data_IF_430017483346
#
_entry.id   IF_430017483346
#
_cell.length_a   1.000
_cell.length_b   1.000
_cell.length_c   1.000
_cell.angle_alpha   90.00
_cell.angle_beta   90.00
_cell.angle_gamma   90.00
#
_symmetry.space_group_name_H-M   'P 1'
#
loop_
_entity.id
_entity.type
_entity.pdbx_description
1 polymer ?
#
# COMPACT_ATOMS: atom_id res chain seq x y z
N UNK A 1 -5.75 -8.79 8.54
CA UNK A 1 -4.81 -7.81 7.65
C UNK A 1 -3.01 -8.55 8.26
N UNK A 2 -2.13 -8.31 7.46
CA UNK A 2 -0.53 -8.73 7.87
C UNK A 2 -0.06 -7.55 8.33
N UNK A 3 -0.07 -6.33 7.51
CA UNK A 3 0.32 -5.22 7.96
C UNK A 3 -0.05 -4.94 9.52
N UNK A 4 -1.62 -5.30 10.10
CA UNK A 4 -2.09 -5.14 11.08
C UNK A 4 -0.86 -5.86 12.37
N UNK A 5 -0.98 -7.00 11.95
CA UNK A 5 -0.79 -8.06 12.75
C UNK A 5 0.92 -7.90 12.73
N UNK A 6 1.77 -7.29 12.00
CA UNK A 6 3.13 -7.00 12.66
C UNK A 6 3.27 -5.27 13.20
N UNK A 7 2.34 -4.51 13.10
CA UNK A 7 2.18 -3.54 13.91
C UNK A 7 1.73 -3.57 14.90
N UNK A 8 1.14 -4.69 15.41
CA UNK A 8 0.94 -5.27 16.50
C UNK A 8 1.99 -5.73 17.67
N UNK A 9 3.41 -5.98 17.33
CA UNK A 9 4.34 -6.09 17.67
C UNK A 9 4.30 -7.35 17.91
N UNK A 10 3.92 -8.03 17.14
CA UNK A 10 3.91 -10.08 17.13
C UNK A 10 5.22 -10.52 16.04
N UNK A 11 5.74 -11.58 15.94
CA UNK A 11 6.71 -12.20 15.07
C UNK A 11 6.66 -12.07 13.83
N UNK A 12 7.32 -11.09 13.11
CA UNK A 12 6.92 -11.03 11.50
C UNK A 12 7.27 -12.46 10.48
N UNK A 13 7.76 -13.29 11.44
CA UNK A 13 8.24 -14.32 10.33
C UNK A 13 7.29 -15.50 11.37
N UNK A 14 6.38 -15.81 10.02
CA UNK A 14 5.55 -17.24 10.68
C UNK A 14 6.18 -18.37 10.08
N UNK A 15 6.00 -19.34 10.94
CA UNK A 15 6.15 -20.89 10.90
C UNK A 15 4.99 -21.53 10.21
N UNK A 16 4.98 -22.09 9.41
CA UNK A 16 4.22 -22.98 8.21
C UNK A 16 4.10 -24.44 8.51
N UNK A 17 2.80 -24.74 8.23
CA UNK A 17 2.87 -26.42 8.56
C UNK A 17 3.03 -27.07 7.65
N UNK A 18 4.34 -26.97 6.76
CA UNK A 18 5.02 -27.71 6.08
C UNK A 18 6.64 -27.35 6.25
N UNK A 19 7.10 -26.77 7.25
CA UNK A 19 8.44 -26.33 8.15
C UNK A 19 9.01 -25.32 7.22
N UNK A 20 8.26 -24.57 6.51
CA UNK A 20 8.62 -23.11 5.35
C UNK A 20 8.60 -21.87 7.14
N UNK A 21 9.05 -20.69 6.06
CA UNK A 21 8.75 -19.65 7.13
C UNK A 21 8.66 -18.92 5.85
N UNK A 22 7.63 -17.59 6.25
CA UNK A 22 7.09 -16.20 5.44
C UNK A 22 7.28 -15.40 6.54
N UNK A 23 8.32 -14.55 5.58
CA UNK A 23 8.78 -13.05 6.42
C UNK A 23 7.38 -12.39 5.89
N UNK A 24 6.66 -12.39 7.06
CA UNK A 24 5.41 -10.85 6.19
C UNK A 24 5.65 -9.58 6.04
N UNK A 25 6.85 -9.09 6.23
CA UNK A 25 6.83 -7.61 6.10
C UNK A 25 7.91 -7.66 4.48
N UNK A 26 8.57 -8.47 4.61
CA UNK A 26 9.05 -9.07 2.92
C UNK A 26 8.16 -9.12 1.91
N UNK A 27 7.56 -10.21 2.19
CA UNK A 27 5.94 -10.28 1.61
C UNK A 27 5.19 -9.37 0.94
N UNK A 28 5.06 -8.22 2.19
CA UNK A 28 4.28 -7.21 2.27
C UNK A 28 4.98 -6.17 0.48
N UNK A 29 6.45 -6.08 1.16
CA UNK A 29 7.09 -5.09 0.48
C UNK A 29 7.28 -5.78 -1.34
N UNK A 30 7.54 -7.05 -1.69
CA UNK A 30 7.39 -7.56 -2.70
C UNK A 30 5.95 -7.26 -3.47
N UNK A 31 4.86 -7.65 -2.92
CA UNK A 31 3.48 -7.18 -3.72
C UNK A 31 3.15 -5.82 -3.87
N UNK A 32 3.63 -4.98 -2.82
CA UNK A 32 3.49 -3.42 -3.15
C UNK A 32 4.20 -3.16 -4.18
N UNK A 33 5.85 -3.41 -3.68
CA UNK A 33 7.11 -3.06 -5.39
C UNK A 33 6.09 -3.30 -6.47
N UNK A 34 6.06 -5.14 -6.64
CA UNK A 34 5.55 -5.27 -7.93
C UNK A 34 4.28 -4.95 -8.64
N UNK A 35 3.59 -4.35 -7.76
CA UNK A 35 2.31 -3.82 -8.17
C UNK A 35 1.99 -2.46 -8.26
N UNK A 36 3.43 -2.03 -7.54
CA UNK A 36 3.19 0.08 -8.44
C UNK A 36 3.96 -0.13 -9.27
N UNK A 37 5.29 -0.89 -10.11
CA UNK A 37 5.77 -0.88 -10.79
C UNK A 37 5.07 -1.36 -12.17
N UNK A 38 4.91 -0.42 -13.04
CA UNK A 38 4.68 -0.09 -14.48
C UNK A 38 5.21 -1.00 -15.40
N UNK A 39 6.26 -1.57 -14.94
CA UNK A 39 6.80 -2.90 -16.15
C UNK A 39 6.62 -3.99 -15.42
N UNK A 40 6.18 -4.02 -14.47
CA UNK A 40 5.92 -5.86 -14.00
C UNK A 40 5.11 -6.27 -14.61
N UNK A 41 4.87 -7.26 -14.64
CA UNK A 41 3.66 -8.16 -15.14
C UNK A 41 2.41 -8.19 -14.30
N UNK A 42 2.71 -7.93 -13.11
CA UNK A 42 1.65 -7.94 -12.13
C UNK A 42 1.40 -6.38 -11.52
N UNK A 43 1.60 -5.52 -12.15
CA UNK A 43 1.37 -4.29 -12.54
C UNK A 43 -0.46 -4.23 -12.19
N UNK A 44 -1.05 -3.11 -11.32
CA UNK A 44 -1.86 -2.95 -10.96
C UNK A 44 -2.58 -2.34 -11.99
N UNK A 45 -2.69 -1.58 -12.62
CA UNK A 45 -3.17 -0.51 -13.67
C UNK A 45 -3.33 0.91 -12.67
N UNK A 46 -3.38 1.84 -14.23
CA UNK A 46 -3.49 3.36 -13.12
C UNK A 46 -4.95 3.42 -12.79
N UNK A 47 -5.48 3.85 -12.09
CA UNK A 47 -6.41 4.57 -11.02
C UNK A 47 -7.42 5.33 -11.72
N UNK A 48 -8.77 4.67 -12.35
CA UNK A 48 -9.70 5.78 -13.23
C UNK A 48 -10.47 6.34 -12.40
N UNK A 49 -11.43 6.88 -12.58
CA UNK A 49 -12.56 7.73 -12.81
C UNK A 49 -13.89 6.48 -11.77
N UNK A 50 -14.32 6.66 -11.18
CA UNK A 50 -15.20 5.27 -10.41
C UNK A 50 -14.33 4.17 -10.70
N UNK A 51 -13.13 4.01 -10.57
CA UNK A 51 -12.96 2.73 -10.42
C UNK A 51 -12.76 2.25 -8.95
N UNK A 52 -12.96 0.89 -9.01
CA UNK A 52 -12.62 -0.18 -7.74
C UNK A 52 -11.39 -0.27 -7.10
N UNK A 53 -10.04 0.24 -7.95
CA UNK A 53 -9.03 0.90 -7.91
C UNK A 53 -8.88 1.55 -6.46
N UNK A 54 -9.85 2.36 -6.20
CA UNK A 54 -9.73 2.98 -5.33
C UNK A 54 -10.17 2.67 -3.74
N UNK A 55 -10.77 1.88 -3.52
CA UNK A 55 -11.14 0.96 -2.91
C UNK A 55 -9.93 0.28 -2.34
N UNK A 56 -9.01 -0.35 -3.45
CA UNK A 56 -7.86 -1.09 -3.18
C UNK A 56 -6.93 -0.27 -2.76
N UNK A 57 -6.92 0.70 -3.08
CA UNK A 57 -5.76 1.81 -2.89
C UNK A 57 -5.65 2.17 -1.20
N UNK A 58 -7.21 2.68 -1.13
CA UNK A 58 -7.00 2.93 0.74
C UNK A 58 -7.04 1.89 1.44
N UNK A 59 -6.68 0.43 1.21
CA UNK A 59 -6.39 -0.38 1.71
C UNK A 59 -4.83 -0.58 2.07
N UNK A 60 -4.26 -0.49 0.83
CA UNK A 60 -3.18 -0.40 0.56
C UNK A 60 -2.23 0.90 1.14
N UNK A 61 -2.98 1.78 1.61
CA UNK A 61 -2.25 3.04 2.29
C UNK A 61 -2.50 2.50 3.62
N UNK A 62 -3.67 2.02 4.43
CA UNK A 62 -3.74 1.55 5.51
C UNK A 62 -2.92 0.92 5.82
N UNK A 63 -2.40 -0.34 4.94
CA UNK A 63 -1.56 -1.28 5.38
C UNK A 63 0.41 -0.82 5.11
N UNK A 64 0.37 0.07 4.58
CA UNK A 64 1.75 0.95 4.20
C UNK A 64 1.93 1.77 5.47
N UNK A 65 0.37 2.70 6.01
CA UNK A 65 0.39 3.38 7.18
C UNK A 65 0.88 2.20 8.60
N UNK A 66 0.12 1.25 8.26
CA UNK A 66 0.27 0.31 9.64
C UNK A 66 1.98 0.06 9.93
N UNK A 67 2.28 -0.62 7.98
CA UNK A 67 3.59 -1.33 8.51
C UNK A 67 4.57 -0.73 7.88
N UNK A 68 4.46 1.24 7.89
CA UNK A 68 5.71 2.09 7.98
C UNK A 68 7.26 1.53 8.77
N UNK A 69 7.05 1.52 9.15
CA UNK A 69 8.81 1.10 10.18
C UNK A 69 9.46 -0.34 10.08
N UNK A 70 8.70 -1.23 9.06
CA UNK A 70 8.95 -1.90 8.32
C UNK A 70 9.90 -1.77 6.95
N UNK A 71 8.71 -1.18 6.50
CA UNK A 71 8.48 -0.89 4.83
C UNK A 71 9.67 0.42 4.59
N UNK A 72 9.97 1.26 5.33
CA UNK A 72 10.94 2.06 5.52
C UNK A 72 12.16 1.60 5.35
N UNK A 73 12.53 0.55 5.87
CA UNK A 73 14.01 -0.47 5.93
C UNK A 73 14.04 -1.60 4.66
N UNK A 74 12.92 -2.07 4.76
CA UNK A 74 12.58 -2.93 3.43
C UNK A 74 12.52 -2.48 1.41
N UNK A 75 11.67 -1.60 1.75
CA UNK A 75 11.74 -0.89 0.39
C UNK A 75 13.16 0.11 0.37
N UNK A 76 13.99 0.45 -1.30
CA UNK A 76 14.43 0.97 -1.08
C UNK A 76 13.57 2.24 -1.89
N UNK A 77 14.15 3.45 -1.44
CA UNK A 77 13.44 4.77 -2.35
C UNK A 77 13.27 4.95 -3.51
N UNK A 78 13.56 4.26 -4.34
CA UNK A 78 13.15 3.88 -5.55
C UNK A 78 11.65 3.28 -6.01
N UNK A 79 11.68 2.37 -5.39
CA UNK A 79 10.14 1.55 -5.31
C UNK A 79 8.94 2.20 -4.22
N UNK A 80 9.74 3.04 -2.71
CA UNK A 80 8.83 3.50 -1.97
C UNK A 80 8.16 5.02 -2.63
N UNK A 81 8.98 5.66 -3.93
CA UNK A 81 8.78 6.69 -4.62
C UNK A 81 7.61 6.27 -5.63
N UNK A 82 7.77 4.97 -6.08
CA UNK A 82 6.53 4.39 -7.23
C UNK A 82 5.06 4.20 -6.97
N UNK A 83 5.41 3.61 -5.09
CA UNK A 83 3.98 3.22 -4.27
C UNK A 83 3.40 4.20 -4.02
N UNK A 84 4.25 5.52 -3.56
CA UNK A 84 3.55 7.11 -3.42
C UNK A 84 3.32 7.93 -4.62
N UNK A 85 3.77 7.38 -5.62
CA UNK A 85 2.97 7.99 -6.98
C UNK A 85 2.11 6.92 -7.28
N UNK A 86 1.87 5.74 -7.48
CA UNK A 86 0.74 5.36 -7.38
C UNK A 86 -0.79 5.20 -6.73
N UNK A 87 -0.61 5.91 -5.24
CA UNK A 87 -1.49 6.49 -4.76
C UNK A 87 -1.73 7.76 -4.83
N UNK A 88 -1.02 9.00 -5.03
CA UNK A 88 -0.95 9.89 -5.33
C UNK A 88 -2.06 10.20 -6.34
N UNK A 89 -1.88 8.84 -7.56
CA UNK A 89 -2.66 9.07 -8.66
C UNK A 89 -4.58 8.59 -8.32
N UNK A 90 -4.83 8.24 -7.05
CA UNK A 90 -6.17 8.44 -6.66
C UNK A 90 -6.83 10.21 -5.93
N UNK A 91 -6.04 10.47 -6.31
CA UNK A 91 -6.43 12.02 -5.98
C UNK A 91 -7.06 12.93 -6.67
N UNK A 92 -7.89 13.19 -6.68
CA UNK A 92 -8.71 14.19 -7.75
C UNK A 92 -9.60 13.34 -8.82
N UNK A 93 -9.84 12.09 -8.62
CA UNK A 93 -10.41 10.97 -8.92
C UNK A 93 -11.84 10.95 -8.52
N UNK A 94 -12.92 10.90 -9.56
CA UNK A 94 -14.69 10.94 -9.21
C UNK A 94 -14.55 10.09 -8.74
N UNK A 95 -15.50 10.25 -7.89
CA UNK A 95 -16.06 8.69 -6.62
C UNK A 95 -17.53 8.74 -6.90
N UNK A 96 -18.32 8.06 -6.77
CA UNK A 96 -19.41 7.24 -6.24
C UNK A 96 -19.66 8.13 -5.08
N UNK A 97 -21.41 9.01 -4.89
CA UNK A 97 -21.31 10.15 -3.87
C UNK A 97 -21.89 9.09 -2.78
N UNK A 98 -21.02 8.36 -1.77
CA UNK A 98 -21.17 7.49 -0.81
C UNK A 98 -19.43 7.52 -0.05
N UNK A 99 -19.41 6.33 0.49
CA UNK A 99 -18.13 6.15 1.34
C UNK A 99 -17.07 5.97 -0.12
N UNK A 100 -17.07 5.64 -1.01
CA UNK A 100 -15.94 6.16 -1.81
C UNK A 100 -15.35 7.96 -1.32
N UNK A 101 -15.98 8.30 -1.00
CA UNK A 101 -15.27 10.18 -0.77
C UNK A 101 -13.97 9.49 0.52
N UNK A 102 -14.51 8.74 1.61
CA UNK A 102 -13.60 8.32 2.73
C UNK A 102 -12.08 7.76 2.36
N UNK A 103 -12.39 6.88 0.87
CA UNK A 103 -11.35 6.02 0.49
C UNK A 103 -9.97 6.76 0.18
N UNK A 104 -10.45 8.12 -0.88
CA UNK A 104 -9.71 9.34 -1.55
C UNK A 104 -9.24 10.02 -0.15
N UNK A 105 -9.78 10.32 0.80
CA UNK A 105 -9.69 10.97 1.86
C UNK A 105 -8.34 10.18 2.96
N UNK A 106 -8.36 9.10 2.65
CA UNK A 106 -7.73 7.98 3.65
C UNK A 106 -6.70 8.00 2.77
N UNK A 107 -6.37 7.77 1.60
CA UNK A 107 -5.07 7.37 1.01
C UNK A 107 -4.61 8.94 0.98
N UNK A 108 -5.25 10.43 1.35
CA UNK A 108 -4.43 11.48 1.03
C UNK A 108 -3.84 11.62 2.55
N UNK A 109 -4.75 11.32 3.64
CA UNK A 109 -4.32 11.31 5.03
C UNK A 109 -2.73 10.45 5.56
N UNK A 110 -3.33 9.50 4.70
CA UNK A 110 -2.07 7.91 5.01
C UNK A 110 -0.86 8.59 4.07
N UNK A 111 -0.45 9.73 2.76
CA UNK A 111 0.45 9.80 2.02
C UNK A 111 0.78 10.97 3.06
N UNK A 112 -0.09 11.94 3.51
CA UNK A 112 0.38 13.17 4.58
C UNK A 112 1.15 13.01 5.54
N UNK A 113 0.82 11.97 6.50
CA UNK A 113 1.25 11.30 7.18
C UNK A 113 2.54 10.24 7.16
N UNK A 114 2.49 10.28 5.84
CA UNK A 114 4.30 9.61 5.34
C UNK A 114 5.20 10.73 5.07
N UNK A 115 4.55 12.10 4.90
CA UNK A 115 5.74 13.02 4.71
C UNK A 115 5.26 13.63 2.94
N UNK A 116 4.32 12.82 2.43
CA UNK A 116 4.06 13.07 1.17
C UNK A 116 2.85 13.82 0.83
N UNK A 117 3.22 14.66 -0.08
CA UNK A 117 2.56 15.87 -0.69
C UNK A 117 2.22 15.81 -2.03
N UNK A 118 0.94 16.10 -2.56
CA UNK A 118 0.78 16.52 -3.65
C UNK A 118 1.61 17.38 -4.34
N UNK A 119 2.46 17.50 -5.57
CA UNK A 119 2.94 19.20 -6.15
C UNK A 119 1.98 20.18 -6.20
#
# INVERSE_FOLDING_TARGET
LWAAYIAGGRAPELKLPDGTSANLPHLLAQGLSAGCDTASSTYWGAISDFDQRLCEAADIALACWLARAHLEKILPPRQRDQLHAWLLTAMGKRTADNNWHVFVLLITKVLASLGVHPD
#
